data_IF_975700160665
#
_entry.id   IF_975700160665
#
_cell.length_a   1.000
_cell.length_b   1.000
_cell.length_c   1.000
_cell.angle_alpha   90.00
_cell.angle_beta   90.00
_cell.angle_gamma   90.00
#
_symmetry.space_group_name_H-M   'P 1'
#
loop_
_entity.id
_entity.type
_entity.pdbx_description
1 polymer ?
#
# COMPACT_ATOMS: atom_id res chain seq x y z
N UNK A 1 20.60 -35.06 -74.19
CA UNK A 1 20.14 -35.05 -72.79
C UNK A 1 21.12 -34.35 -71.65
N UNK A 2 21.62 -33.09 -71.62
CA UNK A 2 22.05 -32.49 -71.11
C UNK A 2 21.36 -31.16 -70.23
N UNK A 3 20.56 -31.30 -69.60
CA UNK A 3 19.52 -30.44 -68.95
C UNK A 3 18.86 -30.53 -67.84
N UNK A 4 18.28 -32.07 -67.41
CA UNK A 4 17.18 -32.22 -66.54
C UNK A 4 18.18 -32.49 -65.08
N UNK A 5 19.43 -33.11 -65.18
CA UNK A 5 20.37 -33.09 -63.70
C UNK A 5 20.65 -31.91 -62.70
N UNK A 6 20.37 -30.90 -63.75
CA UNK A 6 20.99 -29.11 -63.20
C UNK A 6 19.48 -28.37 -62.36
N UNK A 7 18.24 -28.92 -63.00
CA UNK A 7 17.29 -28.41 -62.38
C UNK A 7 16.41 -28.68 -60.73
N UNK A 8 17.08 -30.28 -60.65
CA UNK A 8 16.22 -31.21 -59.61
C UNK A 8 17.32 -31.10 -58.31
N UNK A 9 18.46 -30.65 -58.50
CA UNK A 9 19.27 -30.17 -57.61
C UNK A 9 19.27 -28.76 -56.83
N UNK A 10 18.73 -28.16 -57.99
CA UNK A 10 18.12 -26.78 -57.30
C UNK A 10 17.16 -26.65 -56.57
N UNK A 11 16.01 -27.82 -57.18
CA UNK A 11 14.68 -27.93 -56.30
C UNK A 11 14.92 -28.64 -54.69
N UNK A 12 16.06 -29.52 -54.99
CA UNK A 12 16.55 -30.52 -53.75
C UNK A 12 16.79 -29.41 -52.45
N UNK A 13 17.85 -28.03 -53.14
CA UNK A 13 18.26 -27.73 -52.14
C UNK A 13 17.37 -26.74 -51.77
N UNK A 14 16.69 -26.04 -52.22
CA UNK A 14 15.57 -24.85 -51.87
C UNK A 14 14.80 -25.29 -50.91
N UNK A 15 14.11 -26.86 -51.24
CA UNK A 15 13.20 -27.29 -50.47
C UNK A 15 14.19 -27.52 -48.91
N UNK A 16 15.62 -27.85 -49.29
CA UNK A 16 16.08 -28.18 -47.64
C UNK A 16 16.13 -26.79 -47.08
N UNK A 17 16.81 -25.92 -47.79
CA UNK A 17 16.45 -24.63 -47.29
C UNK A 17 15.61 -23.85 -46.58
N UNK A 18 14.25 -24.54 -47.19
CA UNK A 18 13.28 -23.70 -46.47
C UNK A 18 12.72 -24.51 -45.32
N UNK A 19 12.92 -26.63 -45.39
CA UNK A 19 12.90 -27.14 -44.17
C UNK A 19 13.66 -26.70 -42.98
N UNK A 20 14.67 -26.20 -43.47
CA UNK A 20 16.14 -25.78 -42.10
C UNK A 20 15.45 -24.62 -42.01
N UNK A 21 14.94 -23.54 -42.15
CA UNK A 21 14.43 -22.35 -42.10
C UNK A 21 13.06 -22.69 -41.32
N UNK A 22 11.98 -23.55 -41.76
CA UNK A 22 11.15 -24.18 -40.59
C UNK A 22 11.38 -24.49 -39.49
N UNK A 23 12.69 -25.62 -39.29
CA UNK A 23 13.25 -26.32 -38.11
C UNK A 23 13.87 -24.84 -37.47
N UNK A 24 14.32 -24.02 -38.02
CA UNK A 24 15.43 -23.26 -36.73
C UNK A 24 14.14 -21.95 -36.26
N UNK A 25 12.74 -21.86 -36.71
CA UNK A 25 11.69 -21.20 -36.24
C UNK A 25 11.06 -21.53 -35.34
N UNK A 26 11.76 -21.85 -33.86
CA UNK A 26 10.80 -22.24 -32.42
C UNK A 26 10.31 -20.68 -32.53
N UNK A 27 8.85 -20.36 -33.04
CA UNK A 27 8.37 -19.00 -32.94
C UNK A 27 8.29 -19.27 -31.53
N UNK A 28 8.69 -17.75 -30.88
CA UNK A 28 8.98 -17.27 -29.40
C UNK A 28 7.83 -16.83 -29.20
N UNK A 29 6.18 -17.95 -28.51
CA UNK A 29 5.30 -17.83 -28.34
C UNK A 29 5.30 -17.69 -26.61
N UNK A 30 6.39 -16.73 -26.39
CA UNK A 30 6.69 -15.55 -24.96
C UNK A 30 5.19 -15.14 -24.82
N UNK A 31 3.86 -15.65 -24.52
CA UNK A 31 2.26 -15.19 -24.23
C UNK A 31 3.28 -14.33 -22.94
N UNK A 32 2.88 -13.05 -22.92
CA UNK A 32 3.33 -11.85 -21.76
C UNK A 32 1.98 -11.92 -21.18
N UNK A 33 2.10 -13.17 -20.63
CA UNK A 33 1.52 -13.55 -18.81
C UNK A 33 1.40 -12.24 -18.53
N UNK A 34 0.09 -11.97 -18.09
CA UNK A 34 0.05 -10.51 -17.32
C UNK A 34 0.29 -10.84 -15.91
N UNK A 35 1.30 -10.35 -14.64
CA UNK A 35 1.45 -10.70 -13.58
C UNK A 35 0.21 -10.84 -13.03
N UNK A 36 -0.79 -11.91 -12.45
CA UNK A 36 -1.74 -11.88 -11.49
C UNK A 36 -0.98 -11.46 -10.10
N UNK A 37 -1.80 -10.91 -9.68
CA UNK A 37 -1.43 -10.12 -8.51
C UNK A 37 -2.00 -11.44 -7.43
N UNK A 38 -1.75 -12.47 -6.85
CA UNK A 38 -2.88 -12.97 -5.82
C UNK A 38 -3.15 -12.49 -4.75
N UNK A 39 -4.45 -12.06 -4.47
CA UNK A 39 -4.80 -11.21 -3.85
C UNK A 39 -6.39 -11.73 -3.04
N UNK A 40 -6.33 -11.61 -1.67
CA UNK A 40 -7.79 -12.05 -1.40
C UNK A 40 -8.69 -10.56 -0.53
N UNK A 41 -9.69 -10.85 -0.67
CA UNK A 41 -10.58 -9.55 -0.58
C UNK A 41 -11.17 -9.74 1.00
N UNK A 42 -10.74 -8.61 2.34
CA UNK A 42 -11.40 -8.39 2.57
C UNK A 42 -12.23 -7.38 2.91
N UNK A 43 -12.61 -6.14 2.19
CA UNK A 43 -13.59 -5.19 2.15
C UNK A 43 -13.41 -4.93 0.65
N UNK A 44 -14.85 -4.54 0.22
CA UNK A 44 -15.10 -4.38 -1.17
C UNK A 44 -16.28 -3.34 -1.35
N UNK A 45 -15.81 -2.16 -2.37
CA UNK A 45 -17.71 -1.98 -2.15
C UNK A 45 -17.21 -1.00 -3.78
N UNK A 46 -18.42 -0.63 -3.90
CA UNK A 46 -18.00 -0.01 -5.94
C UNK A 46 -17.10 1.19 -6.14
N UNK A 47 -16.32 1.73 -5.30
CA UNK A 47 -15.11 2.46 -5.22
C UNK A 47 -14.20 2.64 -4.12
N UNK A 48 -13.98 1.74 -3.14
CA UNK A 48 -12.92 1.47 -2.58
C UNK A 48 -12.72 0.05 -1.87
N UNK A 49 -11.59 -0.43 -1.90
CA UNK A 49 -11.31 -1.87 -1.17
C UNK A 49 -10.04 -2.02 -0.46
N UNK A 50 -10.16 -2.98 0.42
CA UNK A 50 -9.06 -3.71 1.47
C UNK A 50 -8.96 -5.02 1.17
N UNK A 51 -7.60 -5.11 0.31
CA UNK A 51 -7.29 -6.49 0.33
C UNK A 51 -6.32 -7.14 0.62
N UNK A 52 -5.67 -7.98 0.66
CA UNK A 52 -4.68 -8.83 1.43
C UNK A 52 -3.77 -9.17 -0.14
N UNK A 53 -2.41 -9.12 -0.36
CA UNK A 53 -1.83 -9.12 -1.36
C UNK A 53 -0.26 -10.05 -0.87
N UNK A 54 0.23 -10.85 -1.83
CA UNK A 54 1.58 -11.38 -1.84
C UNK A 54 2.67 -10.37 -1.57
N UNK A 55 3.58 -9.99 -0.39
CA UNK A 55 4.71 -8.87 -0.71
C UNK A 55 5.70 -9.81 -1.56
N UNK A 56 5.70 -8.74 -2.56
CA UNK A 56 7.21 -9.63 -3.88
C UNK A 56 8.23 -8.82 -2.64
N UNK A 57 8.55 -7.65 -1.72
CA UNK A 57 9.48 -8.30 -1.24
C UNK A 57 9.73 -9.49 0.01
N UNK A 58 9.12 -10.17 0.52
CA UNK A 58 9.07 -11.74 0.75
C UNK A 58 9.54 -12.93 0.14
N UNK A 59 10.57 -13.04 0.22
CA UNK A 59 11.08 -14.18 -0.75
C UNK A 59 10.38 -15.74 0.08
N UNK A 60 10.36 -16.53 -1.21
CA UNK A 60 9.86 -17.81 -0.28
C UNK A 60 10.90 -18.48 0.39
N UNK A 61 12.60 -18.02 0.74
CA UNK A 61 13.29 -18.79 1.21
C UNK A 61 13.41 -18.42 2.49
N UNK A 62 12.77 -16.63 2.84
CA UNK A 62 12.67 -16.17 3.99
C UNK A 62 12.21 -17.32 5.15
N UNK A 63 12.27 -17.09 6.44
CA UNK A 63 11.49 -17.21 7.74
C UNK A 63 10.32 -16.58 7.23
N UNK A 64 8.80 -17.69 8.13
CA UNK A 64 7.72 -17.55 8.09
C UNK A 64 7.30 -16.53 9.52
N UNK A 65 8.59 -15.36 9.52
CA UNK A 65 8.77 -14.59 10.54
C UNK A 65 9.10 -13.21 9.90
N UNK A 66 9.03 -13.07 8.79
CA UNK A 66 9.23 -11.97 7.87
C UNK A 66 8.40 -10.53 8.21
N UNK A 67 6.63 -11.08 7.99
CA UNK A 67 5.74 -10.22 8.70
C UNK A 67 5.24 -10.93 9.94
N UNK A 68 5.07 -10.35 11.19
CA UNK A 68 4.42 -10.85 12.60
C UNK A 68 2.91 -10.68 11.93
N UNK A 69 2.61 -11.21 11.08
CA UNK A 69 1.11 -11.37 10.81
C UNK A 69 0.52 -13.28 11.05
N UNK A 70 -0.53 -13.20 11.26
CA UNK A 70 -2.02 -12.20 12.19
C UNK A 70 -1.71 -11.46 12.91
N UNK A 71 -1.61 -10.24 12.64
CA UNK A 71 -1.78 -9.23 13.71
C UNK A 71 -2.75 -8.55 15.00
N UNK A 72 -3.50 -8.83 15.74
CA UNK A 72 -4.68 -8.62 16.36
C UNK A 72 -4.43 -6.53 16.68
N UNK A 73 -5.08 -6.16 16.64
CA UNK A 73 -4.90 -4.65 16.85
C UNK A 73 -6.74 -4.40 17.00
N UNK A 74 -6.69 -3.10 18.00
CA UNK A 74 -8.04 -2.73 17.57
C UNK A 74 -8.19 -1.14 16.49
N UNK A 75 -9.12 -1.37 16.40
CA UNK A 75 -9.62 -0.43 15.51
C UNK A 75 -9.50 1.16 15.72
N UNK A 76 -9.44 1.52 17.23
CA UNK A 76 -8.89 2.89 17.54
C UNK A 76 -7.67 2.91 17.45
N UNK A 77 -6.84 1.85 17.92
CA UNK A 77 -5.12 2.22 17.46
C UNK A 77 -5.25 2.27 16.07
N UNK A 78 -5.49 1.79 14.85
CA UNK A 78 -5.81 2.10 13.60
C UNK A 78 -6.43 3.48 13.59
N UNK A 79 -7.19 4.30 13.92
CA UNK A 79 -7.73 5.19 13.93
C UNK A 79 -6.80 6.27 14.48
N UNK A 80 -6.44 5.89 15.32
CA UNK A 80 -4.62 7.07 16.02
C UNK A 80 -4.02 6.96 15.28
N UNK A 81 -3.57 6.05 14.54
CA UNK A 81 -2.40 6.36 13.73
C UNK A 81 -3.05 6.69 12.27
N UNK A 82 -3.77 6.58 11.82
CA UNK A 82 -4.34 6.97 10.72
C UNK A 82 -5.05 8.47 10.57
N UNK A 83 -5.26 9.12 11.70
CA UNK A 83 -5.04 10.49 12.12
C UNK A 83 -4.00 11.13 12.53
N UNK A 84 -3.09 10.28 12.48
CA UNK A 84 -1.49 10.92 13.20
C UNK A 84 -1.18 11.16 11.92
N UNK A 85 -1.39 10.82 10.64
CA UNK A 85 -0.91 10.77 9.27
C UNK A 85 -0.87 12.16 8.76
N UNK A 86 0.25 12.57 8.50
CA UNK A 86 0.51 14.31 7.82
C UNK A 86 0.93 13.63 6.78
N UNK A 87 0.29 15.06 5.63
CA UNK A 87 1.42 14.89 4.15
C UNK A 87 1.80 16.15 3.70
N UNK A 88 2.58 16.37 3.20
CA UNK A 88 3.16 17.53 2.79
C UNK A 88 3.29 17.16 1.55
N UNK A 89 3.14 18.21 0.18
CA UNK A 89 3.78 18.57 -1.07
C UNK A 89 5.11 18.69 -0.95
N UNK A 90 5.81 17.78 -2.11
CA UNK A 90 7.25 17.48 -2.03
C UNK A 90 7.92 18.64 -2.92
N UNK A 91 8.68 19.76 -2.34
CA UNK A 91 9.38 20.56 -2.42
C UNK A 91 10.85 20.52 -2.61
N UNK A 92 11.57 20.66 -4.05
CA UNK A 92 12.98 20.88 -4.35
C UNK A 92 13.80 22.13 -2.99
N UNK A 93 15.02 21.84 -2.71
CA UNK A 93 15.64 23.13 -1.75
C UNK A 93 15.49 24.54 -2.59
N UNK A 94 15.29 23.94 -3.74
CA UNK A 94 15.14 25.45 -4.78
C UNK A 94 14.07 26.07 -4.79
N UNK A 95 12.71 25.18 -5.23
CA UNK A 95 11.21 25.64 -5.11
C UNK A 95 11.16 26.04 -3.15
N UNK A 96 11.80 25.53 -2.28
CA UNK A 96 11.33 25.60 -0.85
C UNK A 96 12.01 27.38 -0.45
N UNK A 97 13.05 27.32 -1.36
CA UNK A 97 13.79 28.75 -1.32
C UNK A 97 12.91 30.31 -1.69
N UNK A 98 12.29 29.81 -2.97
CA UNK A 98 11.02 30.69 -3.14
C UNK A 98 10.00 31.01 -3.06
N UNK A 99 9.08 29.75 -2.47
CA UNK A 99 8.02 29.44 -2.33
C UNK A 99 7.41 28.63 -0.98
N UNK A 100 8.86 28.83 -0.14
CA UNK A 100 8.30 28.54 0.90
C UNK A 100 8.30 26.87 1.67
N UNK A 101 8.16 26.57 2.64
CA UNK A 101 7.73 25.30 3.02
C UNK A 101 6.12 24.75 2.27
N UNK A 102 6.30 24.02 1.89
CA UNK A 102 4.75 23.34 1.84
C UNK A 102 3.45 23.06 3.04
N UNK A 103 2.21 23.50 3.51
CA UNK A 103 1.44 23.13 4.17
C UNK A 103 1.47 21.88 4.49
N UNK A 104 2.01 21.16 6.49
CA UNK A 104 1.49 19.97 6.66
C UNK A 104 -0.35 19.77 6.39
N UNK A 105 -0.72 18.67 6.13
CA UNK A 105 -2.28 18.31 6.04
C UNK A 105 -2.34 16.79 6.64
N UNK A 106 -3.43 16.67 6.84
CA UNK A 106 -4.01 15.15 6.69
C UNK A 106 -4.15 14.51 5.70
N UNK A 107 -3.68 13.01 5.71
CA UNK A 107 -3.10 12.49 5.11
C UNK A 107 -4.82 11.65 4.41
N UNK A 108 -5.99 11.59 5.19
CA UNK A 108 -6.86 10.98 5.00
C UNK A 108 -7.90 11.89 5.19
N UNK A 109 -9.46 11.56 4.84
CA UNK A 109 -10.37 12.40 5.78
C UNK A 109 -11.12 11.95 6.54
N UNK A 110 -12.12 12.26 7.29
CA UNK A 110 -12.66 11.38 8.60
C UNK A 110 -13.51 10.31 7.89
N UNK A 111 -14.21 10.31 6.96
CA UNK A 111 -14.50 9.18 6.34
C UNK A 111 -13.70 8.35 5.68
N UNK A 112 -12.37 8.52 5.30
CA UNK A 112 -11.55 7.68 4.91
C UNK A 112 -11.08 6.98 6.42
N UNK A 113 -10.91 7.44 7.21
CA UNK A 113 -10.26 7.08 8.30
C UNK A 113 -11.44 5.92 8.97
N UNK A 114 -12.18 6.22 9.02
CA UNK A 114 -13.53 5.51 9.76
C UNK A 114 -13.87 4.40 8.85
N UNK A 115 -13.89 4.23 7.57
CA UNK A 115 -13.89 3.18 6.93
C UNK A 115 -12.54 2.64 7.02
N UNK A 116 -11.30 2.86 6.62
CA UNK A 116 -9.94 2.40 6.82
C UNK A 116 -9.86 1.48 8.41
N UNK A 117 -9.88 2.24 9.69
CA UNK A 117 -9.95 2.07 10.54
C UNK A 117 -10.29 0.31 11.56
N UNK A 118 -11.05 0.19 10.95
CA UNK A 118 -12.16 -1.25 11.07
C UNK A 118 -11.55 -2.21 9.48
N UNK A 119 -11.36 -1.65 8.74
CA UNK A 119 -11.08 -2.74 7.43
C UNK A 119 -9.81 -2.98 7.83
N UNK A 120 -9.00 -2.23 8.02
CA UNK A 120 -7.17 -2.55 8.03
C UNK A 120 -6.76 -3.22 8.91
N UNK A 121 -7.57 -3.55 10.73
CA UNK A 121 -7.67 -4.03 11.90
C UNK A 121 -7.77 -5.21 11.26
N UNK A 122 -9.04 -5.65 11.12
CA UNK A 122 -9.64 -6.97 10.40
C UNK A 122 -8.81 -7.72 9.56
N UNK A 123 -8.05 -6.99 8.52
CA UNK A 123 -7.35 -7.84 7.27
C UNK A 123 -5.93 -8.06 8.19
N UNK A 124 -5.12 -7.00 9.50
CA UNK A 124 -4.34 -7.31 9.93
C UNK A 124 -4.37 -8.73 10.80
N UNK A 125 -5.51 -8.88 11.01
CA UNK A 125 -5.31 -10.09 12.21
C UNK A 125 -5.83 -11.59 11.38
N UNK A 126 -6.39 -11.58 9.77
CA UNK A 126 -6.55 -12.68 8.85
C UNK A 126 -5.06 -12.39 7.73
N UNK A 127 -4.45 -11.88 8.50
CA UNK A 127 -3.35 -11.55 7.45
C UNK A 127 -2.28 -12.80 7.13
N UNK A 128 -1.48 -13.69 6.42
CA UNK A 128 -0.34 -14.55 6.46
C UNK A 128 1.01 -13.49 6.69
N UNK A 129 1.84 -14.71 6.85
CA UNK A 129 3.14 -13.83 7.09
C UNK A 129 3.77 -13.24 5.62
N UNK A 130 3.31 -13.81 4.85
CA UNK A 130 3.87 -13.56 3.06
C UNK A 130 3.01 -12.20 2.78
N UNK A 131 1.65 -11.87 3.35
CA UNK A 131 0.92 -11.11 2.73
C UNK A 131 0.93 -9.60 3.48
N UNK A 132 0.77 -8.66 3.27
CA UNK A 132 0.50 -7.21 3.02
C UNK A 132 -1.00 -6.77 3.17
N UNK A 133 -1.19 -5.79 3.71
CA UNK A 133 -2.62 -5.11 3.85
C UNK A 133 -1.96 -3.95 2.50
N UNK A 134 -3.09 -3.94 1.66
CA UNK A 134 -3.18 -3.17 0.38
C UNK A 134 -4.75 -2.45 0.80
N UNK A 135 -4.93 -1.05 0.44
CA UNK A 135 -5.93 -0.51 0.06
C UNK A 135 -6.04 0.58 -0.88
N UNK A 136 -7.37 0.57 -1.38
CA UNK A 136 -7.46 1.65 -2.60
C UNK A 136 -9.06 2.66 -2.24
N UNK A 137 -8.44 3.66 -2.54
CA UNK A 137 -9.97 4.71 -2.14
C UNK A 137 -9.55 5.17 -3.31
N UNK A 138 -11.33 5.75 -3.23
CA UNK A 138 -11.62 6.63 -4.62
C UNK A 138 -12.80 7.12 -4.45
N UNK A 139 -12.83 8.49 -4.69
CA UNK A 139 -13.59 9.74 -4.47
C UNK A 139 -14.15 10.10 -5.92
N UNK A 140 -15.24 10.11 -6.18
CA UNK A 140 -15.46 10.56 -7.80
C UNK A 140 -15.58 12.12 -7.08
N UNK A 141 -14.98 12.67 -8.42
CA UNK A 141 -15.08 14.10 -8.31
C UNK A 141 -15.25 15.10 -9.35
N UNK A 142 -15.99 14.28 -10.54
CA UNK A 142 -16.58 14.56 -11.62
C UNK A 142 -16.99 13.07 -12.51
N UNK A 143 -18.11 13.50 -13.60
CA UNK A 143 -18.32 11.79 -13.91
C UNK A 143 -17.15 11.16 -15.13
N UNK A 144 -16.16 12.37 -15.28
CA UNK A 144 -15.24 11.47 -15.59
C UNK A 144 -13.35 11.53 -14.81
N UNK A 145 -13.42 12.08 -13.87
CA UNK A 145 -12.38 12.18 -13.08
C UNK A 145 -12.41 11.54 -11.42
N UNK A 146 -11.74 10.93 -10.92
CA UNK A 146 -11.67 10.62 -9.87
C UNK A 146 -10.39 11.05 -8.43
N UNK A 147 -10.63 11.28 -7.84
CA UNK A 147 -9.44 11.53 -6.69
C UNK A 147 -8.50 9.71 -6.19
N UNK A 148 -7.63 9.38 -6.14
CA UNK A 148 -7.19 8.15 -5.78
C UNK A 148 -6.68 8.52 -4.72
N UNK A 149 -6.38 7.65 -3.26
CA UNK A 149 -5.26 7.42 -2.35
C UNK A 149 -5.30 5.99 -2.15
N UNK A 150 -4.05 5.33 -2.17
CA UNK A 150 -3.74 4.15 -2.17
C UNK A 150 -2.20 3.81 -1.46
N UNK A 151 -2.41 2.77 -1.12
CA UNK A 151 -1.11 2.37 0.36
C UNK A 151 -1.56 1.09 0.40
N UNK A 152 -0.38 0.66 1.19
CA UNK A 152 -0.25 -0.75 2.09
C UNK A 152 -0.13 -0.79 3.61
N UNK A 153 0.22 -1.71 4.13
CA UNK A 153 0.99 -1.57 5.21
C UNK A 153 0.72 -3.17 5.53
N UNK A 154 1.86 -3.67 6.40
CA UNK A 154 2.29 -4.40 7.30
C UNK A 154 3.03 -4.18 9.07
N UNK A 155 3.06 -5.48 9.20
CA UNK A 155 3.97 -5.63 10.83
C UNK A 155 5.30 -6.14 11.02
N UNK A 156 6.30 -5.68 11.44
CA UNK A 156 7.50 -6.27 11.42
C UNK A 156 7.74 -6.55 13.10
N UNK A 157 7.38 -7.30 14.13
CA UNK A 157 7.51 -7.49 15.56
C UNK A 157 6.43 -6.48 15.82
N UNK A 158 6.47 -5.54 16.39
CA UNK A 158 5.65 -4.09 17.25
C UNK A 158 6.04 -3.28 16.04
N UNK A 159 6.30 -2.96 15.26
CA UNK A 159 6.41 -1.66 14.12
C UNK A 159 5.31 -1.95 13.41
N UNK A 160 4.90 -0.72 12.63
CA UNK A 160 3.87 -0.53 11.50
C UNK A 160 4.52 0.11 10.73
N UNK A 161 4.31 -0.97 9.32
CA UNK A 161 4.79 -0.59 8.29
C UNK A 161 3.74 0.55 7.86
N UNK A 162 4.03 1.76 6.96
CA UNK A 162 3.39 1.78 6.13
C UNK A 162 3.84 2.55 4.79
N UNK A 163 2.97 2.76 3.88
CA UNK A 163 3.49 2.66 2.46
C UNK A 163 2.13 3.82 1.92
N UNK A 164 2.30 4.79 1.71
CA UNK A 164 1.48 5.69 0.52
C UNK A 164 1.90 5.73 -1.10
N UNK A 165 1.25 4.80 -1.54
CA UNK A 165 1.78 4.70 -3.61
C UNK A 165 0.88 6.08 -3.89
N UNK A 166 -0.15 6.32 -3.51
CA UNK A 166 -0.95 7.49 -4.05
C UNK A 166 -1.54 8.40 -3.46
N UNK A 167 -1.38 9.74 -2.77
CA UNK A 167 -2.06 10.64 -2.51
C UNK A 167 -3.07 11.53 -3.16
N UNK A 168 -4.09 11.23 -3.03
CA UNK A 168 -4.89 12.14 -3.83
C UNK A 168 -4.54 12.56 -5.40
N UNK A 169 -3.82 12.09 -6.02
CA UNK A 169 -4.41 11.86 -7.20
C UNK A 169 -5.41 11.98 -7.92
N UNK A 170 -5.40 12.92 -8.78
CA UNK A 170 -6.60 13.25 -9.98
C UNK A 170 -6.14 11.94 -10.88
N UNK A 171 -7.04 11.26 -11.11
CA UNK A 171 -7.19 10.03 -12.32
C UNK A 171 -8.02 10.69 -13.12
N UNK A 172 -8.21 10.50 -14.31
CA UNK A 172 -9.31 10.66 -15.63
C UNK A 172 -10.08 9.30 -15.74
N UNK A 173 -11.03 8.95 -16.66
CA UNK A 173 -11.26 8.07 -17.24
C UNK A 173 -11.10 8.32 -18.60
N UNK A 174 -10.00 7.83 -18.76
CA UNK A 174 -9.14 8.62 -20.28
C UNK A 174 -10.17 8.06 -21.80
N UNK A 175 -10.12 8.82 -22.39
CA UNK A 175 -10.50 8.79 -23.66
C UNK A 175 -9.39 8.36 -24.97
N UNK A 176 -8.25 8.54 -24.06
CA UNK A 176 -6.81 8.33 -24.68
C UNK A 176 -5.66 8.82 -23.55
N UNK A 177 -4.72 7.36 -22.98
CA UNK A 177 -3.93 8.12 -22.08
C UNK A 177 -3.55 6.82 -21.21
N UNK A 178 -2.36 6.82 -20.51
CA UNK A 178 -2.21 6.01 -19.46
C UNK A 178 -3.43 5.71 -18.62
N UNK A 179 -4.11 4.29 -18.71
CA UNK A 179 -5.24 3.86 -18.07
C UNK A 179 -4.15 3.52 -16.35
N UNK A 180 -4.67 4.14 -14.95
CA UNK A 180 -4.51 3.60 -13.47
C UNK A 180 -5.31 2.38 -13.68
N UNK A 181 -4.56 1.28 -13.51
CA UNK A 181 -4.46 0.07 -13.49
C UNK A 181 -4.82 -0.36 -12.07
N UNK A 182 -6.34 -0.31 -11.59
CA UNK A 182 -6.87 -0.43 -9.66
C UNK A 182 -6.17 -1.83 -9.51
N UNK A 183 -5.72 -2.61 -10.15
CA UNK A 183 -4.90 -3.95 -9.81
C UNK A 183 -3.63 -3.80 -9.56
N UNK A 184 -2.97 -2.64 -9.55
CA UNK A 184 -1.76 -2.41 -8.75
C UNK A 184 -2.04 -1.07 -8.49
N UNK A 185 -2.45 -0.95 -6.71
CA UNK A 185 -2.53 0.20 -6.18
C UNK A 185 -1.48 0.27 -5.61
N UNK A 186 -0.46 -0.41 -5.47
CA UNK A 186 0.74 0.00 -4.98
C UNK A 186 2.01 0.70 -6.03
N UNK A 187 1.58 1.01 -6.83
CA UNK A 187 2.25 1.12 -8.21
C UNK A 187 2.13 3.14 -8.60
N UNK A 188 2.91 3.59 -8.08
CA UNK A 188 3.03 5.25 -8.02
C UNK A 188 2.10 5.54 -9.90
N UNK A 189 1.57 6.22 -10.05
CA UNK A 189 0.95 6.95 -11.12
C UNK A 189 1.67 8.03 -11.50
N UNK A 190 2.49 8.33 -10.68
CA UNK A 190 4.01 9.36 -10.85
C UNK A 190 4.50 9.69 -9.90
N UNK A 191 5.92 10.67 -10.58
CA UNK A 191 6.94 10.72 -9.51
C UNK A 191 6.44 11.21 -7.81
N UNK A 192 6.77 10.42 -6.68
CA UNK A 192 5.73 10.76 -5.76
C UNK A 192 6.26 12.00 -5.09
N UNK A 193 5.18 12.90 -5.62
CA UNK A 193 5.11 14.38 -5.13
C UNK A 193 4.90 14.72 -3.69
N UNK A 194 4.98 14.20 -2.87
CA UNK A 194 4.81 14.08 -1.31
C UNK A 194 5.59 13.34 -0.50
N UNK A 195 5.62 13.88 0.51
CA UNK A 195 6.31 13.19 1.77
C UNK A 195 5.40 12.86 2.89
N UNK A 196 5.27 11.80 3.44
CA UNK A 196 4.43 10.97 4.05
C UNK A 196 5.33 11.26 5.98
N UNK A 197 4.57 11.92 6.70
CA UNK A 197 4.93 12.29 8.21
C UNK A 197 3.70 11.62 8.90
N UNK A 198 4.06 11.54 10.63
CA UNK A 198 3.15 11.30 11.19
C UNK A 198 3.79 11.59 12.74
N UNK A 199 2.22 11.90 13.75
CA UNK A 199 2.74 12.77 14.77
C UNK A 199 1.77 11.59 15.46
N UNK A 200 2.63 11.31 17.03
CA UNK A 200 3.64 12.02 17.00
C UNK A 200 5.07 11.71 16.48
N UNK A 201 5.69 12.55 16.93
CA UNK A 201 6.88 12.18 15.91
C UNK A 201 8.25 11.01 16.65
N UNK A 202 7.39 10.97 18.13
CA UNK A 202 8.28 10.13 19.03
C UNK A 202 8.12 8.71 18.37
N UNK A 203 7.23 8.43 18.24
CA UNK A 203 6.41 7.03 17.80
C UNK A 203 7.07 6.82 16.16
N UNK A 204 7.85 7.77 16.14
CA UNK A 204 8.37 7.74 13.98
C UNK A 204 9.73 6.67 14.45
N UNK A 205 9.75 5.82 14.22
CA UNK A 205 11.70 4.87 13.70
C UNK A 205 11.78 5.71 12.68
N UNK A 206 13.12 6.00 13.15
CA UNK A 206 13.62 6.54 11.62
C UNK A 206 14.69 5.49 10.92
N UNK A 207 14.07 5.45 9.59
CA UNK A 207 14.53 4.38 8.27
C UNK A 207 15.85 5.10 8.02
N UNK A 208 17.26 4.16 8.53
CA UNK A 208 18.36 4.03 8.18
C UNK A 208 18.54 4.15 6.74
N UNK A 209 17.90 5.52 6.08
CA UNK A 209 17.99 5.66 4.56
C UNK A 209 19.76 5.54 4.45
N UNK A 210 20.38 5.00 3.60
CA UNK A 210 21.98 5.54 3.18
C UNK A 210 22.31 6.75 2.74
N UNK A 211 23.00 7.62 2.79
CA UNK A 211 22.71 8.89 2.71
C UNK A 211 22.94 8.94 1.28
N UNK A 212 23.29 8.04 0.81
CA UNK A 212 23.27 8.05 -1.22
C UNK A 212 21.80 7.76 -1.77
N UNK A 213 20.91 7.00 -1.01
CA UNK A 213 19.81 6.89 -1.16
C UNK A 213 18.64 7.95 -1.51
N UNK A 214 19.09 8.96 -0.78
CA UNK A 214 19.04 10.58 -0.17
C UNK A 214 19.23 11.56 -1.10
N UNK A 215 19.92 11.05 -2.35
CA UNK A 215 20.37 11.82 -3.20
C UNK A 215 19.66 11.17 -4.90
N UNK A 216 19.57 10.03 -4.35
CA UNK A 216 18.89 9.31 -5.53
C UNK A 216 17.72 9.21 -5.91
N UNK A 217 16.78 9.66 -4.93
CA UNK A 217 15.31 10.08 -4.53
C UNK A 217 14.79 8.51 -5.04
N UNK A 218 15.24 7.27 -4.23
CA UNK A 218 14.80 6.29 -4.11
C UNK A 218 14.53 5.42 -2.78
N UNK A 219 14.85 6.50 -2.13
CA UNK A 219 14.17 6.02 -0.51
C UNK A 219 12.86 5.43 -0.37
N UNK A 220 12.87 3.88 0.46
CA UNK A 220 11.74 3.50 0.25
C UNK A 220 10.81 4.70 1.04
N UNK A 221 9.78 4.48 0.35
CA UNK A 221 9.04 5.76 1.02
C UNK A 221 7.84 5.40 2.12
N UNK A 222 8.56 4.52 2.86
CA UNK A 222 7.78 3.83 4.04
C UNK A 222 7.81 4.66 5.54
N UNK A 223 6.99 4.85 6.09
CA UNK A 223 6.79 4.90 7.58
C UNK A 223 6.62 4.38 8.58
N UNK A 224 7.75 4.21 9.05
CA UNK A 224 7.71 2.97 10.24
C UNK A 224 7.36 3.65 11.66
N UNK A 225 6.54 2.76 12.29
CA UNK A 225 5.48 3.45 13.69
C UNK A 225 5.90 2.47 14.37
N UNK A 226 6.31 2.75 15.69
CA UNK A 226 6.24 1.86 17.09
C UNK A 226 5.51 1.89 17.30
N UNK A 227 4.34 0.90 17.57
CA UNK A 227 3.41 0.77 18.18
C UNK A 227 3.76 0.95 19.79
N UNK A 228 4.38 0.69 20.28
CA UNK A 228 4.47 0.64 22.12
C UNK A 228 4.64 2.24 22.24
N UNK A 229 4.52 3.13 21.54
CA UNK A 229 4.74 5.05 21.71
C UNK A 229 3.21 5.23 21.36
N UNK A 230 2.31 4.73 21.11
CA UNK A 230 1.60 4.99 20.29
C UNK A 230 0.28 4.96 22.16
N UNK A 231 0.46 4.21 22.93
CA UNK A 231 0.14 4.02 24.69
C UNK A 231 -0.29 6.15 24.71
N UNK A 232 -1.23 6.06 24.77
CA UNK A 232 -1.01 7.72 25.76
C UNK A 232 -0.14 7.33 26.54
N UNK A 233 0.09 9.26 27.41
CA UNK A 233 1.39 9.05 28.91
C UNK A 233 0.16 8.98 29.41
N UNK A 234 0.28 7.92 30.34
CA UNK A 234 -0.40 7.77 31.57
C UNK A 234 -1.85 8.14 31.92
N UNK A 235 -2.64 7.65 32.48
CA UNK A 235 -4.08 7.01 32.99
C UNK A 235 -4.70 8.77 33.68
N UNK A 236 -5.76 8.95 33.28
CA UNK A 236 -6.51 10.08 34.14
C UNK A 236 -7.25 9.07 34.57
N UNK A 237 -6.29 9.47 35.92
CA UNK A 237 -6.12 9.51 37.38
C UNK A 237 -7.76 10.05 38.11
N UNK A 238 -8.89 9.67 38.37
CA UNK A 238 -9.44 9.49 39.26
C UNK A 238 -9.94 11.03 39.49
N UNK A 239 -10.61 11.70 38.65
CA UNK A 239 -11.20 12.87 39.63
C UNK A 239 -12.82 12.44 39.29
N UNK A 240 -13.40 11.11 40.11
CA UNK A 240 -14.12 11.21 41.06
C UNK A 240 -13.70 11.16 42.59
N UNK A 241 -14.13 12.61 42.54
CA UNK A 241 -14.25 13.70 43.39
C UNK A 241 -14.85 12.50 44.88
N UNK A 242 -13.87 12.40 45.84
CA UNK A 242 -14.84 12.32 47.26
C UNK A 242 -16.09 12.48 47.19
N UNK A 243 -16.74 11.34 47.16
CA UNK A 243 -18.14 11.13 47.95
C UNK A 243 -17.15 10.23 49.31
N UNK A 244 -16.97 11.02 50.50
CA UNK A 244 -16.81 10.95 51.45
C UNK A 244 -18.05 10.87 52.64
N UNK A 245 -18.51 9.73 52.38
CA UNK A 245 -19.26 9.21 53.76
C UNK A 245 -20.58 10.44 54.69
N UNK A 246 -21.57 9.73 55.27
CA UNK A 246 -21.78 8.47 56.02
C UNK A 246 -22.97 7.72 55.88
N UNK A 247 -22.86 6.57 56.37
CA UNK A 247 -23.92 5.53 56.37
C UNK A 247 -25.45 5.66 56.51
N UNK A 248 -26.61 5.22 56.72
CA UNK A 248 -28.11 5.60 57.55
C UNK A 248 -29.07 5.31 55.86
N UNK A 249 -29.75 4.65 55.79
CA UNK A 249 -30.26 3.76 56.85
C UNK A 249 -31.53 2.41 55.64
N UNK A 250 -31.79 1.65 55.98
CA UNK A 250 -32.54 0.15 55.95
C UNK A 250 -33.17 0.03 57.53
N UNK A 251 -34.25 0.55 57.58
CA UNK A 251 -35.40 -0.84 57.03
C UNK A 251 -36.92 -0.13 57.07
N UNK A 252 -37.95 -0.59 56.53
CA UNK A 252 -39.29 -1.00 57.39
C UNK A 252 -39.80 -2.06 56.14
N UNK A 253 -40.30 -3.10 56.55
CA UNK A 253 -41.28 -4.37 56.10
C UNK A 253 -42.16 -3.53 57.09
N UNK A 254 -43.52 -3.29 56.41
CA UNK A 254 -44.66 -4.34 56.60
C UNK A 254 -45.80 -4.97 55.41
N UNK A 255 -45.79 -5.81 54.96
CA UNK A 255 -47.79 -6.60 55.50
C UNK A 255 -47.68 -8.30 54.91
#
# INVERSE_FOLDING_TARGET
MYGRKTQDRKLDKFLLVITLLLIFSPVLLVGCAVPHIPSRIIYEDPVNYVRLEEDADVLAEWPPTHHAHPFLIESGTIRTILTGMKVQEHRTALQRWFLGESPLVPAFTDEEITLLSAQLAGALAEATYQERVTFYLSQPQTFARRIITTGGLYIHGRELHFLLGNWRIIYGIPAYGMIYDRRYPMRPTAAKGFDLLFQPVDAVIPLRNSLIDGIFANAKDELVIDLTKLDPPEPVTHLMRRCANPPTLCPWEPS
#
